data_IF_549966942082
#
_entry.id   IF_549966942082
#
_cell.length_a   1.000
_cell.length_b   1.000
_cell.length_c   1.000
_cell.angle_alpha   90.00
_cell.angle_beta   90.00
_cell.angle_gamma   90.00
#
_symmetry.space_group_name_H-M   'P 1'
#
loop_
_entity.id
_entity.type
_entity.pdbx_description
1 polymer ?
#
# COMPACT_ATOMS: atom_id res chain seq x y z
N UNK A 1 -3.80 -9.97 -17.82
CA UNK A 1 -2.46 -8.88 -17.59
C UNK A 1 -1.31 -9.68 -18.68
N UNK A 2 -0.80 -8.66 -19.51
CA UNK A 2 0.49 -8.57 -20.09
C UNK A 2 1.50 -8.54 -19.58
N UNK A 3 2.69 -8.99 -19.52
CA UNK A 3 4.10 -8.90 -18.80
C UNK A 3 4.56 -7.46 -18.98
N UNK A 4 4.75 -6.55 -19.75
CA UNK A 4 5.01 -5.49 -19.36
C UNK A 4 3.93 -4.69 -18.41
N UNK A 5 2.70 -4.70 -18.49
CA UNK A 5 1.71 -4.20 -17.51
C UNK A 5 2.18 -4.97 -16.04
N UNK A 6 2.60 -5.99 -15.60
CA UNK A 6 2.98 -6.87 -14.73
C UNK A 6 4.54 -5.90 -14.38
N UNK A 7 4.99 -5.91 -15.08
CA UNK A 7 6.26 -5.17 -14.97
C UNK A 7 6.03 -3.63 -14.29
N UNK A 8 5.43 -3.14 -15.05
CA UNK A 8 4.69 -1.89 -14.87
C UNK A 8 4.42 -1.62 -13.01
N UNK A 9 3.57 -2.33 -12.80
CA UNK A 9 2.83 -2.66 -11.51
C UNK A 9 4.07 -2.78 -10.64
N UNK A 10 4.46 -4.06 -10.43
CA UNK A 10 5.53 -4.23 -9.50
C UNK A 10 6.32 -2.96 -9.60
N UNK A 11 7.11 -1.86 -10.44
CA UNK A 11 8.12 -0.71 -10.65
C UNK A 11 6.98 0.04 -9.76
N UNK A 12 5.97 0.01 -9.99
CA UNK A 12 5.24 1.40 -9.07
C UNK A 12 4.97 1.22 -7.37
N UNK A 13 4.85 -0.06 -7.33
CA UNK A 13 4.69 -0.93 -6.03
C UNK A 13 5.92 -0.78 -5.37
N UNK A 14 7.05 -0.69 -6.06
CA UNK A 14 8.52 -0.76 -5.33
C UNK A 14 9.13 0.71 -5.08
N UNK A 15 9.17 1.78 -5.93
CA UNK A 15 8.23 3.15 -5.65
C UNK A 15 7.71 3.39 -4.27
N UNK A 16 6.51 2.76 -4.28
CA UNK A 16 5.64 2.74 -2.97
C UNK A 16 6.68 2.48 -2.00
N UNK A 17 7.07 1.39 -1.79
CA UNK A 17 7.54 0.51 -0.88
C UNK A 17 8.84 1.38 -0.58
N UNK A 18 10.00 1.56 -1.39
CA UNK A 18 10.84 2.89 -1.08
C UNK A 18 10.52 4.18 -0.50
N UNK A 19 9.39 4.81 -0.99
CA UNK A 19 8.66 5.50 -0.01
C UNK A 19 8.39 5.98 1.54
N UNK A 20 7.92 4.20 1.42
CA UNK A 20 7.49 4.19 3.29
C UNK A 20 8.40 3.45 3.90
N UNK A 21 9.71 3.04 3.47
CA UNK A 21 11.13 2.60 4.07
C UNK A 21 12.05 3.85 3.93
N UNK A 22 11.75 5.02 3.41
CA UNK A 22 12.30 6.20 3.25
C UNK A 22 11.64 6.66 5.05
N UNK A 23 9.99 7.32 4.86
CA UNK A 23 8.74 7.66 5.93
C UNK A 23 10.04 7.10 7.48
N UNK A 24 9.87 5.88 7.67
CA UNK A 24 9.98 4.89 8.52
C UNK A 24 11.08 4.16 8.27
N UNK A 25 12.32 4.21 8.86
CA UNK A 25 13.58 3.27 8.60
C UNK A 25 13.07 1.95 9.32
N UNK A 26 12.63 1.70 10.13
CA UNK A 26 12.32 0.48 10.96
C UNK A 26 10.90 -0.42 9.99
N UNK A 27 10.61 0.27 9.01
CA UNK A 27 9.55 -0.81 8.84
C UNK A 27 10.59 -1.25 7.07
N UNK A 28 10.46 -2.63 6.89
CA UNK A 28 10.88 -3.12 5.95
C UNK A 28 10.55 -4.30 5.63
N UNK A 29 10.64 -4.30 3.93
CA UNK A 29 10.20 -5.61 2.80
C UNK A 29 10.89 -6.44 2.89
N UNK A 30 10.69 -7.12 4.22
CA UNK A 30 12.20 -8.24 3.86
C UNK A 30 11.36 -9.71 3.71
N UNK A 31 10.18 -10.03 3.53
CA UNK A 31 9.68 -11.12 2.48
C UNK A 31 9.80 -10.59 0.58
N UNK A 32 9.69 -9.63 0.36
CA UNK A 32 9.87 -9.25 -1.14
C UNK A 32 11.63 -9.32 -1.18
N UNK A 33 12.45 -8.61 -0.17
CA UNK A 33 13.44 -8.64 -0.77
C UNK A 33 14.61 -9.99 -0.60
N UNK A 34 13.81 -11.15 0.41
CA UNK A 34 13.92 -12.61 0.21
C UNK A 34 13.52 -13.15 -1.31
N UNK A 35 13.07 -12.72 -1.73
CA UNK A 35 12.73 -13.06 -3.37
C UNK A 35 13.67 -12.83 -4.57
N UNK A 36 14.52 -11.79 -4.13
CA UNK A 36 15.48 -11.10 -4.84
C UNK A 36 15.05 -10.64 -6.25
N UNK A 37 13.61 -10.89 -6.32
CA UNK A 37 13.49 -10.19 -7.80
C UNK A 37 13.22 -8.94 -7.76
N UNK A 38 13.37 -8.21 -9.26
CA UNK A 38 13.24 -6.94 -8.52
C UNK A 38 12.69 -6.39 -10.62
N UNK A 39 11.85 -5.13 -10.89
CA UNK A 39 11.31 -4.97 -11.77
C UNK A 39 12.22 -4.91 -13.14
N UNK A 40 13.68 -4.48 -12.73
CA UNK A 40 14.51 -4.64 -13.65
C UNK A 40 14.53 -5.82 -14.93
N UNK A 41 14.10 -6.41 -14.09
CA UNK A 41 14.55 -8.11 -14.26
C UNK A 41 13.60 -8.58 -15.43
N UNK A 42 13.26 -7.40 -16.28
CA UNK A 42 12.44 -7.80 -17.32
C UNK A 42 12.38 -9.44 -18.42
N UNK A 43 13.78 -10.46 -17.77
CA UNK A 43 13.59 -11.66 -18.38
C UNK A 43 13.22 -12.72 -17.30
N UNK A 44 12.77 -12.25 -16.30
CA UNK A 44 11.98 -13.33 -15.50
C UNK A 44 10.67 -13.24 -15.74
N UNK A 45 9.86 -14.39 -15.56
CA UNK A 45 8.67 -14.97 -16.01
C UNK A 45 7.82 -14.14 -15.07
N UNK A 46 6.26 -14.18 -16.10
CA UNK A 46 5.24 -13.49 -16.00
C UNK A 46 5.04 -14.03 -14.26
N UNK A 47 5.24 -15.34 -13.83
CA UNK A 47 4.67 -16.00 -12.62
C UNK A 47 5.56 -15.31 -11.72
N UNK A 48 7.06 -14.65 -11.52
CA UNK A 48 7.65 -14.43 -11.05
C UNK A 48 7.35 -13.00 -10.49
N UNK A 49 6.97 -12.47 -11.20
CA UNK A 49 6.82 -10.60 -11.29
C UNK A 49 5.63 -10.73 -10.56
N UNK A 50 4.47 -11.68 -10.87
CA UNK A 50 3.16 -11.67 -10.18
C UNK A 50 3.21 -12.21 -9.18
N UNK A 51 4.08 -12.77 -8.48
CA UNK A 51 4.21 -13.48 -7.23
C UNK A 51 5.18 -12.40 -6.20
N UNK A 52 5.95 -11.45 -7.08
CA UNK A 52 6.69 -10.76 -6.12
C UNK A 52 5.37 -9.39 -5.75
N UNK A 53 4.54 -9.06 -7.22
CA UNK A 53 3.40 -8.21 -6.74
C UNK A 53 2.89 -8.55 -5.20
N UNK A 54 2.42 -9.73 -5.64
CA UNK A 54 1.48 -10.50 -4.30
C UNK A 54 2.68 -10.11 -2.90
N UNK A 55 3.51 -10.45 -2.75
CA UNK A 55 4.32 -10.25 -1.83
C UNK A 55 4.77 -8.56 -1.18
N UNK A 56 4.58 -8.01 -2.20
CA UNK A 56 4.71 -6.38 -2.10
C UNK A 56 3.44 -6.02 -1.73
N UNK A 57 2.51 -6.28 -2.39
CA UNK A 57 0.79 -5.88 -1.84
C UNK A 57 0.47 -6.40 -0.75
N UNK A 58 1.24 -7.63 0.28
CA UNK A 58 0.80 -7.65 1.41
C UNK A 58 1.12 -7.36 2.50
N UNK A 59 2.84 -6.59 2.34
CA UNK A 59 3.64 -6.01 3.14
C UNK A 59 3.06 -4.61 3.17
N UNK A 60 2.86 -4.04 1.77
CA UNK A 60 2.73 -2.70 1.84
C UNK A 60 1.08 -2.64 2.66
N UNK A 61 0.10 -3.64 2.75
CA UNK A 61 -1.21 -3.13 2.94
C UNK A 61 -0.90 -3.46 4.95
N UNK A 62 0.20 -3.66 5.34
CA UNK A 62 0.41 -4.01 6.88
C UNK A 62 1.27 -3.19 7.21
N UNK A 63 1.99 -2.35 6.44
CA UNK A 63 2.66 -1.14 6.80
C UNK A 63 1.52 -0.05 6.76
N UNK A 64 0.53 -0.16 6.13
CA UNK A 64 -0.41 0.75 5.98
C UNK A 64 -1.51 0.99 7.11
N UNK A 65 -1.68 -0.36 8.10
CA UNK A 65 -2.48 -0.72 9.10
C UNK A 65 -1.74 0.01 10.20
N UNK A 66 -0.49 -0.06 10.42
CA UNK A 66 0.17 0.71 11.51
C UNK A 66 0.55 1.86 11.30
N UNK A 67 0.35 2.47 9.86
CA UNK A 67 0.59 4.09 10.28
C UNK A 67 -0.78 4.36 10.17
N UNK A 68 -2.47 4.13 10.21
CA UNK A 68 -3.05 3.82 10.75
C UNK A 68 -3.86 4.15 12.21
N UNK A 69 -2.48 3.11 12.82
CA UNK A 69 -3.13 3.24 14.42
C UNK A 69 -2.18 4.53 15.08
N UNK A 70 -0.97 5.22 14.38
CA UNK A 70 -0.88 6.47 14.97
C UNK A 70 -2.02 7.42 15.88
N UNK A 71 -1.73 8.16 16.42
CA UNK A 71 -2.46 9.47 17.10
C UNK A 71 -3.45 10.02 15.83
N UNK A 72 -3.22 9.94 14.68
CA UNK A 72 -3.41 10.66 13.41
C UNK A 72 -4.91 9.57 13.25
N UNK A 73 -4.72 8.13 13.49
CA UNK A 73 -6.35 7.58 13.44
C UNK A 73 -7.60 7.47 14.07
N UNK A 74 -7.06 8.77 15.39
CA UNK A 74 -7.59 9.49 16.30
C UNK A 74 -8.91 10.40 15.44
N UNK A 75 -8.32 10.71 15.45
CA UNK A 75 -8.18 12.28 14.20
C UNK A 75 -9.15 12.24 13.33
N UNK A 76 -8.55 10.93 12.81
CA UNK A 76 -9.58 10.65 10.82
C UNK A 76 -11.08 10.09 11.87
N UNK A 77 -10.82 9.26 12.41
CA UNK A 77 -12.20 8.35 13.16
C UNK A 77 -12.95 9.80 13.35
N UNK A 78 -12.70 10.67 14.49
CA UNK A 78 -13.32 11.99 14.49
C UNK A 78 -13.98 12.87 14.06
N UNK A 79 -13.31 13.28 12.39
CA UNK A 79 -13.31 13.59 11.56
C UNK A 79 -14.58 13.02 10.51
N UNK A 80 -14.77 11.41 9.87
CA UNK A 80 -15.49 10.94 9.85
C UNK A 80 -16.92 10.88 10.70
N UNK A 81 -16.81 11.21 11.98
CA UNK A 81 -17.58 10.97 12.88
C UNK A 81 -18.47 12.25 12.62
N UNK A 82 -18.00 13.61 12.59
CA UNK A 82 -18.74 14.51 12.31
C UNK A 82 -19.21 14.46 11.12
N UNK A 83 -18.51 14.24 10.17
CA UNK A 83 -18.99 14.32 8.61
C UNK A 83 -20.47 13.53 8.67
N UNK A 84 -20.59 12.24 8.88
CA UNK A 84 -21.89 11.57 8.96
C UNK A 84 -22.99 11.95 9.87
N UNK A 85 -22.49 12.79 11.30
CA UNK A 85 -23.48 13.61 12.12
C UNK A 85 -24.19 14.65 10.95
N UNK A 86 -23.35 15.21 10.25
CA UNK A 86 -23.21 16.61 9.36
C UNK A 86 -24.37 16.25 8.32
N UNK A 87 -24.28 14.82 7.49
CA UNK A 87 -25.35 14.72 6.78
C UNK A 87 -26.23 14.08 7.30
N UNK A 88 -26.64 13.57 7.88
CA UNK A 88 -27.66 13.20 8.94
C UNK A 88 -28.21 14.48 9.51
N UNK A 89 -27.74 15.62 9.56
CA UNK A 89 -28.65 16.96 10.48
C UNK A 89 -28.72 17.34 8.47
N UNK A 90 -28.29 17.62 7.59
CA UNK A 90 -29.01 17.52 6.34
C UNK A 90 -30.00 17.15 6.04
N UNK A 91 -30.25 15.76 6.19
CA UNK A 91 -30.32 14.58 5.67
C UNK A 91 -32.33 15.09 6.41
N UNK A 92 -32.49 15.41 7.90
CA UNK A 92 -33.54 15.60 8.65
C UNK A 92 -33.88 16.88 8.63
N UNK A 93 -33.51 17.85 7.71
CA UNK A 93 -33.88 19.09 7.76
C UNK A 93 -34.78 19.41 5.92
N UNK A 94 -34.26 18.26 5.21
CA UNK A 94 -35.29 18.19 4.40
C UNK A 94 -36.48 17.65 4.37
#
# INVERSE_FOLDING_TARGET
>A
MHKEELIALHGILTEIKDFFELQNPELKFSQYYALKIDPSQVHKSKMEHKYAIFVLGTELANAMKDVEFSSSGRISARMKELAEKTLKEIEYLQ
#
